data_IF_892622414179
#
_entry.id   IF_892622414179
#
_cell.length_a   1.000
_cell.length_b   1.000
_cell.length_c   1.000
_cell.angle_alpha   90.00
_cell.angle_beta   90.00
_cell.angle_gamma   90.00
#
_symmetry.space_group_name_H-M   'P 1'
#
loop_
_entity.id
_entity.type
_entity.pdbx_description
1 polymer ?
#
# COMPACT_ATOMS: atom_id res chain seq x y z
N UNK A 1 -6.78 18.30 -13.92
CA UNK A 1 -8.22 19.55 -14.41
C UNK A 1 -9.02 19.51 -12.75
N UNK A 2 -9.71 20.27 -12.00
CA UNK A 2 -10.33 20.15 -11.53
C UNK A 2 -11.98 19.93 -11.96
N UNK A 3 -12.45 18.72 -11.74
CA UNK A 3 -13.84 18.37 -11.87
C UNK A 3 -14.91 18.81 -10.41
N UNK A 4 -15.77 19.86 -11.22
CA UNK A 4 -16.58 20.27 -10.17
C UNK A 4 -17.78 18.73 -10.61
N UNK A 5 -18.13 18.29 -9.60
CA UNK A 5 -19.56 17.24 -10.19
C UNK A 5 -20.83 18.26 -9.31
N UNK A 6 -21.26 18.56 -9.61
CA UNK A 6 -22.80 18.92 -9.02
C UNK A 6 -23.99 18.17 -10.05
N UNK A 7 -24.27 16.95 -8.26
CA UNK A 7 -25.04 16.02 -8.64
C UNK A 7 -26.35 16.16 -8.20
N UNK A 8 -27.72 16.87 -9.35
CA UNK A 8 -28.58 17.34 -8.95
C UNK A 8 -30.09 16.44 -9.34
N UNK A 9 -30.59 16.65 -8.42
CA UNK A 9 -31.77 15.60 -8.35
C UNK A 9 -32.98 16.29 -8.09
N UNK A 10 -33.41 16.77 -9.17
CA UNK A 10 -34.81 17.37 -8.87
C UNK A 10 -36.08 16.46 -9.12
N UNK A 11 -36.14 16.48 -7.64
CA UNK A 11 -37.87 15.89 -7.25
C UNK A 11 -38.76 16.67 -6.87
N UNK A 12 -40.03 16.61 -8.01
CA UNK A 12 -41.08 17.35 -7.65
C UNK A 12 -41.05 18.91 -7.89
N UNK A 13 -40.77 19.94 -8.97
CA UNK A 13 -40.65 21.09 -9.29
C UNK A 13 -41.68 21.34 -10.12
N UNK A 14 -42.00 22.31 -10.16
CA UNK A 14 -43.02 23.11 -11.47
C UNK A 14 -42.56 23.44 -12.67
N UNK A 15 -41.28 23.39 -12.43
CA UNK A 15 -40.40 24.14 -14.12
C UNK A 15 -39.71 22.98 -14.56
N UNK A 16 -40.15 22.97 -15.71
CA UNK A 16 -39.97 21.64 -16.59
C UNK A 16 -38.66 21.82 -16.95
N UNK A 17 -37.41 22.63 -16.89
CA UNK A 17 -36.01 22.88 -17.30
C UNK A 17 -35.49 23.33 -16.13
N UNK A 18 -34.28 22.99 -15.76
CA UNK A 18 -32.99 24.38 -15.29
C UNK A 18 -31.79 25.06 -16.19
N UNK A 19 -32.03 26.15 -16.29
CA UNK A 19 -30.28 26.37 -17.11
C UNK A 19 -29.43 26.58 -16.15
N UNK A 20 -28.33 25.99 -16.63
CA UNK A 20 -27.36 26.29 -15.52
C UNK A 20 -26.06 27.02 -16.48
N UNK A 21 -25.81 28.21 -16.20
CA UNK A 21 -24.93 29.39 -16.75
C UNK A 21 -23.45 29.15 -16.20
N UNK A 22 -22.62 28.29 -16.86
CA UNK A 22 -21.32 28.50 -16.78
C UNK A 22 -21.05 29.61 -17.79
N UNK A 23 -19.64 29.88 -17.66
CA UNK A 23 -18.93 31.04 -17.43
C UNK A 23 -18.62 30.73 -19.48
N UNK A 24 -18.77 29.98 -20.11
CA UNK A 24 -18.80 29.46 -21.51
C UNK A 24 -20.26 28.75 -22.29
N UNK A 25 -20.59 28.39 -21.17
CA UNK A 25 -21.71 27.29 -22.37
C UNK A 25 -23.45 27.23 -21.09
N UNK A 26 -24.20 27.03 -21.41
CA UNK A 26 -25.59 27.18 -21.31
C UNK A 26 -25.80 25.54 -21.38
N UNK A 27 -26.18 25.15 -20.49
CA UNK A 27 -26.67 23.88 -20.17
C UNK A 27 -28.61 23.47 -19.56
N UNK A 28 -28.64 22.99 -20.52
CA UNK A 28 -30.33 22.84 -20.01
C UNK A 28 -30.40 21.55 -19.06
N UNK A 29 -30.87 21.28 -18.48
CA UNK A 29 -30.89 20.31 -17.24
C UNK A 29 -33.01 19.87 -17.53
N UNK A 30 -33.20 18.75 -17.87
CA UNK A 30 -34.55 18.59 -17.82
C UNK A 30 -35.11 17.61 -16.42
N UNK A 31 -36.16 17.63 -15.94
CA UNK A 31 -36.95 17.52 -14.54
C UNK A 31 -36.20 15.51 -14.50
N UNK A 32 -35.25 15.42 -13.43
CA UNK A 32 -35.00 13.82 -13.19
C UNK A 32 -33.69 13.53 -14.02
N UNK A 33 -32.66 14.18 -14.34
CA UNK A 33 -31.28 13.78 -14.92
C UNK A 33 -30.65 14.67 -13.89
N UNK A 34 -29.24 13.55 -14.20
CA UNK A 34 -28.34 13.98 -13.06
C UNK A 34 -26.79 14.40 -14.40
N UNK A 35 -26.55 15.28 -13.62
CA UNK A 35 -25.60 16.23 -14.19
C UNK A 35 -24.42 16.16 -13.41
N UNK A 36 -23.21 15.88 -14.33
CA UNK A 36 -21.94 16.19 -14.10
C UNK A 36 -21.15 16.88 -15.26
N UNK A 37 -20.71 18.30 -14.50
CA UNK A 37 -20.65 19.63 -15.41
C UNK A 37 -18.98 19.04 -15.40
N UNK A 38 -18.26 19.33 -16.32
CA UNK A 38 -16.66 19.92 -15.93
C UNK A 38 -16.48 21.08 -16.05
N UNK A 39 -15.69 21.99 -15.34
CA UNK A 39 -14.99 23.23 -15.81
C UNK A 39 -13.67 23.42 -16.04
N UNK A 40 -13.66 23.94 -17.05
CA UNK A 40 -12.26 24.45 -17.43
C UNK A 40 -11.02 24.76 -16.72
N UNK A 41 -9.39 24.36 -17.32
CA UNK A 41 -8.44 24.36 -16.58
C UNK A 41 -8.15 25.62 -15.75
N UNK A 42 -8.81 26.42 -16.00
CA UNK A 42 -8.16 28.37 -15.64
C UNK A 42 -8.97 28.80 -14.24
N UNK A 43 -9.52 28.07 -13.60
CA UNK A 43 -10.01 28.87 -12.53
C UNK A 43 -9.62 28.14 -11.08
N UNK A 44 -8.76 28.86 -10.33
CA UNK A 44 -8.67 28.39 -9.35
C UNK A 44 -9.62 28.08 -8.15
N UNK A 45 -9.20 26.48 -6.99
CA UNK A 45 -9.67 26.02 -6.25
C UNK A 45 -10.83 26.71 -5.62
N UNK A 46 -10.15 28.36 -4.77
CA UNK A 46 -10.85 28.73 -3.83
C UNK A 46 -12.22 29.41 -4.56
N UNK A 47 -11.84 29.87 -5.74
CA UNK A 47 -13.17 30.61 -6.37
C UNK A 47 -13.71 29.74 -6.94
N UNK A 48 -13.63 28.75 -7.74
CA UNK A 48 -14.72 27.54 -7.96
C UNK A 48 -15.38 27.26 -7.05
N UNK A 49 -15.17 26.85 -5.94
CA UNK A 49 -15.95 26.98 -4.63
C UNK A 49 -16.78 27.92 -3.75
N UNK A 50 -16.09 29.60 -4.22
CA UNK A 50 -17.00 30.31 -3.55
C UNK A 50 -17.91 30.13 -4.63
N UNK A 51 -17.72 30.42 -5.85
CA UNK A 51 -18.72 31.11 -7.13
C UNK A 51 -19.78 29.53 -7.06
N UNK A 52 -19.29 28.54 -6.92
CA UNK A 52 -20.29 27.60 -6.99
C UNK A 52 -21.57 27.38 -5.97
N UNK A 53 -20.72 28.06 -4.27
CA UNK A 53 -21.68 28.00 -3.38
C UNK A 53 -22.48 29.54 -3.49
N UNK A 54 -22.16 30.63 -3.85
CA UNK A 54 -22.51 31.76 -4.46
C UNK A 54 -24.00 31.50 -5.38
N UNK A 55 -23.38 30.91 -6.54
CA UNK A 55 -24.84 29.87 -7.25
C UNK A 55 -25.38 29.29 -6.60
N UNK A 56 -25.27 28.10 -5.90
CA UNK A 56 -26.37 27.16 -5.12
C UNK A 56 -27.28 27.99 -4.52
N UNK A 57 -26.33 29.10 -3.20
CA UNK A 57 -26.94 29.63 -2.59
C UNK A 57 -28.10 31.08 -3.29
N UNK A 58 -27.56 31.43 -4.56
CA UNK A 58 -28.94 31.67 -5.43
C UNK A 58 -29.92 30.86 -5.84
N UNK A 59 -29.83 29.79 -6.49
CA UNK A 59 -30.65 28.98 -7.06
C UNK A 59 -31.47 28.62 -5.91
N UNK A 60 -30.88 28.68 -4.29
CA UNK A 60 -31.94 28.05 -3.57
C UNK A 60 -32.77 29.39 -3.14
N UNK A 61 -32.35 29.89 -3.17
CA UNK A 61 -33.12 31.39 -3.24
C UNK A 61 -34.25 31.43 -3.88
N UNK A 62 -34.11 31.32 -5.38
CA UNK A 62 -34.71 31.32 -6.78
C UNK A 62 -35.90 30.03 -6.84
N UNK A 63 -35.53 29.16 -5.91
CA UNK A 63 -36.26 27.97 -6.51
C UNK A 63 -37.04 28.16 -4.86
N UNK A 64 -38.13 28.08 -4.59
CA UNK A 64 -39.18 28.29 -3.34
C UNK A 64 -38.46 26.53 -3.14
N UNK A 65 -38.34 26.70 -1.54
CA UNK A 65 -38.09 25.15 -0.53
C UNK A 65 -38.63 23.68 -1.57
N UNK A 66 -38.43 23.56 -2.91
CA UNK A 66 -38.33 22.04 -3.00
C UNK A 66 -37.19 21.25 -3.73
N UNK A 67 -36.02 22.14 -3.56
CA UNK A 67 -34.93 21.19 -4.40
C UNK A 67 -34.17 20.58 -3.10
N UNK A 68 -33.53 19.96 -2.76
CA UNK A 68 -32.69 19.16 -1.70
C UNK A 68 -31.07 19.39 -2.63
N UNK A 69 -30.27 20.33 -2.84
CA UNK A 69 -28.99 20.62 -3.03
C UNK A 69 -28.28 18.97 -2.21
N UNK A 70 -27.99 18.21 -2.66
CA UNK A 70 -27.24 16.94 -1.90
C UNK A 70 -25.66 16.89 -1.90
N UNK A 71 -25.29 17.32 -2.73
CA UNK A 71 -24.06 17.48 -2.46
C UNK A 71 -23.24 18.04 -3.72
N UNK A 72 -22.25 19.61 -3.04
CA UNK A 72 -21.12 20.25 -4.02
C UNK A 72 -19.67 19.34 -3.46
N UNK A 73 -19.84 18.09 -4.30
CA UNK A 73 -18.42 17.75 -3.53
C UNK A 73 -17.48 18.42 -5.31
N UNK A 74 -16.49 18.85 -4.61
CA UNK A 74 -15.35 19.26 -5.40
C UNK A 74 -14.25 17.82 -5.70
N UNK A 75 -14.72 16.96 -6.55
CA UNK A 75 -13.55 15.77 -6.79
C UNK A 75 -11.94 16.25 -7.26
N UNK A 76 -11.51 16.68 -6.12
CA UNK A 76 -9.81 16.88 -6.86
C UNK A 76 -9.67 15.45 -8.00
N UNK A 77 -9.77 15.79 -8.95
CA UNK A 77 -9.00 14.47 -9.62
C UNK A 77 -7.79 14.68 -9.43
N UNK A 78 -7.27 13.83 -8.47
CA UNK A 78 -5.72 13.33 -7.83
C UNK A 78 -5.14 12.62 -8.96
N UNK A 79 -4.86 13.27 -10.10
CA UNK A 79 -4.37 12.44 -11.20
C UNK A 79 -3.03 12.04 -11.34
N UNK A 80 -2.40 11.59 -10.17
CA UNK A 80 -0.95 12.23 -10.12
C UNK A 80 -0.79 10.67 -9.62
N UNK A 81 0.47 9.98 -10.24
CA UNK A 81 1.01 8.77 -9.79
C UNK A 81 1.90 8.58 -8.59
N UNK A 82 2.11 10.16 -8.24
CA UNK A 82 2.76 10.65 -7.05
C UNK A 82 2.41 10.06 -5.25
N UNK A 83 0.83 10.64 -5.33
CA UNK A 83 0.53 9.82 -3.83
C UNK A 83 0.65 8.29 -3.99
N UNK A 84 0.34 7.34 -4.73
CA UNK A 84 0.48 6.17 -4.52
C UNK A 84 1.47 5.45 -5.03
N UNK A 85 2.47 6.28 -5.46
CA UNK A 85 4.12 6.16 -5.37
C UNK A 85 4.44 5.84 -3.72
N UNK A 86 3.97 7.17 -3.15
CA UNK A 86 4.75 7.72 -1.78
C UNK A 86 3.90 7.04 -1.00
N UNK A 87 3.41 6.35 -1.07
CA UNK A 87 1.94 5.26 -0.19
C UNK A 87 2.53 4.05 -0.01
N UNK A 88 3.58 3.38 -1.45
CA UNK A 88 4.02 2.32 -1.67
C UNK A 88 5.51 2.05 -0.93
N UNK A 89 6.36 3.18 -0.99
CA UNK A 89 7.01 3.23 -0.37
C UNK A 89 7.57 3.36 1.26
N UNK A 90 6.12 4.36 1.63
CA UNK A 90 6.15 3.88 2.98
C UNK A 90 5.44 2.44 3.66
N UNK A 91 4.55 1.97 2.73
CA UNK A 91 4.47 0.33 2.66
C UNK A 91 5.41 -0.31 2.90
N UNK A 92 6.57 -0.03 1.57
CA UNK A 92 7.74 -1.23 1.76
C UNK A 92 8.32 -0.79 2.99
N UNK A 93 8.42 0.15 3.45
CA UNK A 93 9.35 0.51 4.80
C UNK A 93 9.21 0.00 5.79
N UNK A 94 7.93 0.58 6.01
CA UNK A 94 7.16 -0.75 7.88
C UNK A 94 7.06 -1.80 7.19
N UNK A 95 6.66 -2.19 6.25
CA UNK A 95 6.76 -3.92 5.72
C UNK A 95 7.74 -4.93 6.78
N UNK A 96 8.78 -3.68 5.97
CA UNK A 96 10.51 -4.29 6.06
C UNK A 96 11.08 -3.81 7.34
N UNK A 97 10.68 -3.05 8.05
CA UNK A 97 10.99 -3.15 9.50
C UNK A 97 10.30 -3.78 10.24
N UNK A 98 9.10 -4.24 10.11
CA UNK A 98 8.61 -5.44 11.25
C UNK A 98 9.18 -6.39 10.60
N UNK A 99 8.81 -7.14 9.52
CA UNK A 99 9.16 -8.23 8.95
C UNK A 99 10.78 -8.94 9.23
N UNK A 100 11.71 -8.21 8.63
CA UNK A 100 13.00 -8.28 8.67
C UNK A 100 13.87 -9.00 10.10
N UNK A 101 13.33 -7.86 11.50
CA UNK A 101 13.88 -8.25 12.42
C UNK A 101 13.21 -9.59 13.59
N UNK A 102 11.88 -10.01 12.56
CA UNK A 102 10.80 -11.05 13.50
C UNK A 102 10.99 -12.20 12.69
N UNK A 103 11.57 -11.90 11.15
CA UNK A 103 11.69 -13.24 10.68
C UNK A 103 13.30 -13.50 10.71
N UNK A 104 13.85 -12.61 10.58
CA UNK A 104 15.20 -13.18 10.81
C UNK A 104 15.86 -13.81 12.08
N UNK A 105 15.23 -13.30 13.32
CA UNK A 105 15.08 -13.34 14.73
C UNK A 105 14.37 -15.00 14.58
N UNK A 106 13.55 -15.08 14.58
CA UNK A 106 12.83 -16.34 13.99
C UNK A 106 13.20 -17.53 13.16
N UNK A 107 14.32 -17.13 12.06
CA UNK A 107 14.78 -18.34 11.89
C UNK A 107 16.25 -18.63 12.10
N UNK A 108 17.16 -17.37 13.13
CA UNK A 108 18.07 -17.65 13.64
C UNK A 108 17.71 -18.93 14.91
N UNK A 109 16.67 -18.87 15.72
CA UNK A 109 15.78 -19.79 16.80
C UNK A 109 15.83 -20.60 16.14
N UNK A 110 14.97 -20.78 14.93
CA UNK A 110 14.90 -22.45 14.23
C UNK A 110 15.82 -23.70 13.99
N UNK A 111 17.07 -22.40 13.48
CA UNK A 111 18.08 -23.08 12.48
C UNK A 111 19.13 -23.71 13.68
N UNK A 112 19.31 -22.60 14.63
CA UNK A 112 20.60 -22.48 15.02
C UNK A 112 20.88 -22.99 16.55
N UNK A 113 19.18 -22.58 17.07
CA UNK A 113 19.06 -22.89 18.45
C UNK A 113 18.04 -24.06 18.87
N UNK A 114 17.11 -23.98 18.30
CA UNK A 114 15.74 -24.91 18.08
C UNK A 114 16.76 -26.85 18.05
N UNK A 115 16.40 -27.27 19.25
CA UNK A 115 16.62 -28.82 19.35
C UNK A 115 15.48 -29.21 17.75
N UNK A 116 16.20 -30.21 16.88
CA UNK A 116 15.74 -31.77 16.11
C UNK A 116 14.22 -32.26 17.16
N UNK A 117 13.06 -32.06 16.87
CA UNK A 117 12.03 -32.51 17.56
C UNK A 117 11.17 -32.57 17.17
N UNK A 118 9.65 -32.72 17.81
CA UNK A 118 8.06 -32.42 17.17
C UNK A 118 7.80 -30.77 17.51
N UNK A 119 8.05 -30.33 18.22
CA UNK A 119 7.64 -28.73 18.22
C UNK A 119 8.41 -28.21 16.79
N UNK A 120 10.10 -28.44 16.52
CA UNK A 120 10.71 -27.67 15.50
C UNK A 120 9.67 -27.80 14.39
N UNK A 121 9.55 -29.11 13.99
CA UNK A 121 8.58 -29.66 12.94
C UNK A 121 7.18 -28.81 12.86
N UNK A 122 6.42 -29.19 13.97
CA UNK A 122 5.29 -28.34 13.85
C UNK A 122 5.54 -27.11 13.10
N UNK A 123 6.15 -26.08 13.97
CA UNK A 123 6.43 -24.77 13.59
C UNK A 123 7.10 -25.03 11.93
N UNK A 124 7.72 -25.70 11.62
CA UNK A 124 8.13 -25.42 10.22
C UNK A 124 6.90 -25.57 8.92
N UNK A 125 5.75 -26.85 9.85
CA UNK A 125 5.01 -27.32 8.75
C UNK A 125 3.49 -26.07 9.21
N UNK A 126 3.45 -24.88 9.84
CA UNK A 126 2.68 -24.26 10.05
C UNK A 126 3.26 -23.28 9.01
N UNK A 127 4.65 -22.80 9.11
CA UNK A 127 5.14 -21.79 8.55
C UNK A 127 4.83 -22.21 6.93
N UNK A 128 4.83 -23.22 6.57
CA UNK A 128 5.05 -23.73 5.15
C UNK A 128 3.36 -23.66 4.38
N UNK A 129 2.24 -24.32 5.64
CA UNK A 129 0.87 -24.33 5.41
C UNK A 129 0.59 -22.92 5.15
N UNK A 130 1.17 -21.97 5.96
CA UNK A 130 1.00 -20.23 5.88
C UNK A 130 1.37 -19.81 4.46
N UNK A 131 2.49 -20.26 3.81
CA UNK A 131 2.79 -20.05 2.56
C UNK A 131 1.62 -20.28 1.73
N UNK A 132 1.08 -21.23 1.68
CA UNK A 132 0.35 -21.53 0.68
C UNK A 132 -1.29 -21.04 0.58
N UNK A 133 -1.37 -19.80 1.87
CA UNK A 133 -3.19 -19.47 2.10
C UNK A 133 -2.72 -18.40 1.21
N UNK A 134 -4.20 -17.92 0.22
CA UNK A 134 -4.34 -16.77 -0.64
C UNK A 134 -4.03 -15.38 0.63
N UNK A 135 -3.48 -14.55 -0.31
CA UNK A 135 -3.32 -13.36 0.29
C UNK A 135 -4.64 -12.39 0.42
N UNK A 136 -5.71 -12.65 -0.35
CA UNK A 136 -6.95 -12.23 0.17
C UNK A 136 -7.15 -12.66 1.76
N UNK A 137 -7.40 -14.03 1.83
CA UNK A 137 -7.18 -14.29 3.59
C UNK A 137 -7.20 -13.29 4.60
N UNK A 138 -5.26 -13.05 4.09
CA UNK A 138 -4.45 -12.19 4.86
C UNK A 138 -5.67 -10.68 5.09
N UNK A 139 -5.86 -10.16 4.02
CA UNK A 139 -6.27 -9.26 4.00
C UNK A 139 -7.77 -8.98 5.09
N UNK A 140 -8.55 -10.20 4.85
CA UNK A 140 -10.01 -10.24 6.00
C UNK A 140 -9.27 -10.20 7.28
N UNK A 141 -7.95 -11.24 7.70
CA UNK A 141 -7.50 -10.99 8.75
C UNK A 141 -7.20 -10.08 9.09
N UNK A 142 -6.47 -8.80 8.38
CA UNK A 142 -5.91 -7.64 8.83
C UNK A 142 -7.06 -6.47 8.46
N UNK A 143 -8.48 -6.46 8.12
CA UNK A 143 -9.25 -5.58 8.17
C UNK A 143 -9.50 -6.18 9.43
N UNK A 144 -9.94 -7.29 10.34
CA UNK A 144 -10.74 -7.66 11.49
C UNK A 144 -9.62 -7.42 12.94
N UNK A 145 -8.48 -7.66 12.47
CA UNK A 145 -7.54 -7.38 13.71
C UNK A 145 -7.07 -5.89 13.37
N UNK A 146 -6.10 -5.50 12.43
CA UNK A 146 -5.07 -4.54 12.51
C UNK A 146 -5.77 -2.90 12.18
N UNK A 147 -6.86 -3.13 11.55
CA UNK A 147 -7.68 -1.87 11.68
C UNK A 147 -8.25 -1.61 12.86
N UNK A 148 -9.50 -2.26 13.53
CA UNK A 148 -9.22 -1.87 15.19
C UNK A 148 -7.72 -1.43 16.06
N UNK A 149 -6.68 -2.81 15.82
CA UNK A 149 -5.42 -2.53 17.06
C UNK A 149 -5.04 -0.80 16.32
N UNK A 150 -4.93 -0.70 15.42
CA UNK A 150 -4.26 0.92 14.69
C UNK A 150 -4.97 1.64 14.98
N UNK A 151 -6.60 1.67 15.56
CA UNK A 151 -7.66 2.29 15.97
C UNK A 151 -7.46 2.82 17.27
N UNK A 152 -7.00 1.91 18.14
CA UNK A 152 -6.37 1.99 19.34
C UNK A 152 -5.43 3.50 19.45
N UNK A 153 -4.66 3.85 18.41
CA UNK A 153 -3.36 4.88 18.71
C UNK A 153 -4.28 6.33 18.09
N UNK A 154 -5.13 5.68 16.95
CA UNK A 154 -5.73 6.71 16.17
C UNK A 154 -7.08 7.81 16.69
N UNK A 155 -7.21 6.89 17.64
CA UNK A 155 -9.14 6.59 18.46
C UNK A 155 -10.28 6.98 16.67
N UNK A 156 -9.53 7.00 15.47
CA UNK A 156 -10.55 6.40 14.49
C UNK A 156 -10.50 4.97 13.79
N UNK A 157 -11.63 4.21 13.47
CA UNK A 157 -11.75 2.46 12.94
C UNK A 157 -11.31 2.98 11.45
N UNK A 158 -10.41 3.21 11.15
CA UNK A 158 -10.61 3.67 9.04
C UNK A 158 -9.63 2.55 8.49
N UNK A 159 -9.31 2.94 7.51
CA UNK A 159 -8.00 2.03 6.32
C UNK A 159 -7.31 2.80 6.41
N UNK A 160 -5.46 2.17 6.53
CA UNK A 160 -4.51 3.19 7.60
C UNK A 160 -3.56 2.17 6.21
N UNK A 161 -2.45 2.46 5.79
CA UNK A 161 -1.00 2.20 5.43
C UNK A 161 -0.42 1.59 6.89
N UNK A 162 -0.50 1.94 8.05
CA UNK A 162 0.26 0.91 8.93
C UNK A 162 -0.56 -0.38 9.22
N UNK A 163 -1.82 -0.11 8.97
CA UNK A 163 -2.55 -1.36 9.20
C UNK A 163 -2.07 -2.45 7.52
N UNK A 164 -1.67 -2.01 6.47
CA UNK A 164 -1.57 -2.35 5.48
C UNK A 164 -0.16 -3.15 5.98
N UNK A 165 0.56 -2.22 6.24
CA UNK A 165 2.12 -2.52 6.71
C UNK A 165 2.30 -4.47 7.34
N UNK A 166 1.24 -3.88 8.72
CA UNK A 166 0.81 -5.36 9.14
C UNK A 166 0.81 -6.53 8.95
N UNK A 167 -0.58 -6.28 8.27
CA UNK A 167 -0.75 -7.01 6.96
C UNK A 167 0.35 -7.92 6.27
N UNK A 168 1.13 -7.15 5.50
CA UNK A 168 1.91 -7.49 4.53
C UNK A 168 3.11 -8.33 5.47
N UNK A 169 3.19 -8.10 6.54
CA UNK A 169 4.50 -8.58 7.62
C UNK A 169 4.42 -9.67 7.91
N UNK A 170 2.75 -10.47 8.09
CA UNK A 170 2.18 -11.48 8.32
C UNK A 170 1.88 -12.32 7.19
N UNK A 171 2.20 -11.87 6.09
CA UNK A 171 1.68 -12.51 4.34
C UNK A 171 3.54 -12.89 4.42
N UNK A 172 4.23 -11.85 4.73
CA UNK A 172 5.53 -12.17 4.16
C UNK A 172 6.69 -13.24 5.38
N UNK A 173 6.62 -13.08 6.72
CA UNK A 173 6.73 -13.38 7.49
C UNK A 173 7.53 -15.15 7.47
N UNK A 174 6.54 -16.17 6.39
CA UNK A 174 7.06 -17.17 6.22
C UNK A 174 8.17 -17.04 4.99
N UNK A 175 8.32 -15.86 4.48
CA UNK A 175 9.39 -16.18 3.22
C UNK A 175 10.72 -16.02 3.84
N UNK A 176 10.56 -14.47 4.82
CA UNK A 176 11.57 -14.45 5.41
C UNK A 176 12.16 -15.71 6.28
N UNK A 177 11.43 -16.01 6.74
CA UNK A 177 11.49 -17.20 7.80
C UNK A 177 12.72 -18.44 6.99
N UNK A 178 12.29 -18.63 5.76
CA UNK A 178 12.77 -19.85 5.17
C UNK A 178 14.08 -18.98 4.26
N UNK A 179 13.69 -18.31 3.75
CA UNK A 179 14.99 -17.78 3.11
C UNK A 179 16.54 -16.82 3.71
N UNK A 180 15.97 -16.89 4.82
CA UNK A 180 16.60 -16.33 6.33
C UNK A 180 17.31 -17.75 6.24
N UNK A 181 16.56 -19.22 6.65
CA UNK A 181 16.87 -20.08 7.33
C UNK A 181 18.43 -20.44 6.34
N UNK A 182 17.61 -20.69 5.08
CA UNK A 182 18.42 -21.12 3.90
C UNK A 182 20.11 -20.48 3.68
N UNK A 183 19.92 -19.43 4.05
CA UNK A 183 21.32 -18.49 3.76
C UNK A 183 21.79 -18.71 5.14
N UNK A 184 21.29 -18.85 6.31
CA UNK A 184 22.12 -19.51 7.59
C UNK A 184 22.61 -20.78 7.40
N UNK A 185 21.97 -21.65 7.04
CA UNK A 185 22.44 -22.93 6.13
C UNK A 185 23.27 -23.06 5.70
N UNK A 186 23.49 -22.51 4.84
CA UNK A 186 24.47 -22.52 3.35
C UNK A 186 26.32 -22.00 4.17
N UNK A 187 25.81 -21.81 5.10
CA UNK A 187 26.96 -21.02 6.04
C UNK A 187 28.02 -22.63 6.56
N UNK A 188 29.70 -22.89 6.31
CA UNK A 188 29.90 -24.13 6.51
C UNK A 188 30.05 -24.06 7.61
N UNK A 189 29.95 -25.00 8.14
CA UNK A 189 29.91 -25.62 9.63
C UNK A 189 31.03 -25.06 10.47
N UNK A 190 32.47 -25.53 9.93
CA UNK A 190 33.53 -25.00 10.07
C UNK A 190 33.96 -23.52 11.18
N UNK A 191 32.94 -22.65 10.41
CA UNK A 191 32.61 -21.50 11.16
C UNK A 191 32.47 -21.24 12.89
N UNK A 192 31.04 -21.95 12.59
CA UNK A 192 30.66 -22.26 13.85
C UNK A 192 31.60 -22.87 14.93
N UNK A 193 32.53 -24.22 14.77
CA UNK A 193 33.20 -24.99 15.43
C UNK A 193 34.49 -24.19 15.56
N UNK A 194 35.15 -23.72 14.81
CA UNK A 194 36.59 -22.85 14.59
C UNK A 194 36.23 -21.45 16.05
N UNK A 195 35.17 -21.21 15.30
CA UNK A 195 34.77 -20.03 16.73
C UNK A 195 34.71 -20.41 17.90
N UNK A 196 34.07 -21.16 18.22
CA UNK A 196 33.69 -22.53 19.43
C UNK A 196 34.91 -22.89 20.43
N UNK A 197 35.79 -22.97 19.69
CA UNK A 197 37.25 -23.46 19.94
C UNK A 197 38.80 -22.66 20.66
N UNK A 198 37.66 -21.43 20.00
CA UNK A 198 38.75 -19.97 20.29
C UNK A 198 38.16 -19.62 21.30
N UNK A 199 37.27 -20.17 22.00
CA UNK A 199 36.79 -19.45 23.81
C UNK A 199 35.26 -19.28 23.35
N UNK A 200 34.68 -18.61 21.92
CA UNK A 200 33.36 -17.52 21.58
C UNK A 200 32.76 -18.27 22.23
N UNK A 201 31.46 -17.23 22.75
CA UNK A 201 30.08 -18.11 22.94
C UNK A 201 29.37 -18.72 22.01
N UNK A 202 28.21 -19.08 21.82
CA UNK A 202 27.55 -19.42 20.95
C UNK A 202 26.82 -18.41 20.31
N UNK A 203 26.42 -17.54 21.15
CA UNK A 203 25.90 -15.99 20.66
C UNK A 203 26.27 -15.19 20.32
N UNK A 204 27.67 -15.11 20.77
CA UNK A 204 29.32 -14.38 19.76
C UNK A 204 29.40 -14.82 18.60
N UNK A 205 29.34 -16.07 18.23
CA UNK A 205 29.51 -16.88 16.93
C UNK A 205 28.22 -16.42 16.17
N UNK A 206 27.42 -16.29 16.38
CA UNK A 206 25.63 -16.07 15.61
C UNK A 206 25.92 -14.89 15.33
N UNK A 207 26.27 -13.62 16.25
CA UNK A 207 26.37 -12.33 16.07
C UNK A 207 27.60 -11.77 15.07
N UNK A 208 28.39 -12.41 15.29
CA UNK A 208 29.90 -11.60 15.14
C UNK A 208 30.07 -12.40 13.85
N UNK A 209 30.09 -13.48 13.64
CA UNK A 209 30.25 -14.68 12.50
C UNK A 209 29.02 -14.74 11.33
N UNK A 210 28.19 -15.92 11.73
CA UNK A 210 27.42 -16.20 11.09
C UNK A 210 26.17 -15.10 10.66
N UNK A 211 25.70 -14.80 11.62
CA UNK A 211 24.82 -13.86 10.93
C UNK A 211 25.23 -12.86 10.17
N UNK A 212 26.35 -12.14 9.84
CA UNK A 212 27.39 -10.90 9.14
C UNK A 212 27.38 -12.06 7.78
N UNK A 213 27.53 -13.09 8.09
CA UNK A 213 28.10 -14.09 6.55
C UNK A 213 27.31 -14.29 5.82
N UNK A 214 25.53 -14.28 7.11
CA UNK A 214 25.08 -14.98 6.20
C UNK A 214 24.18 -13.67 5.27
N UNK A 215 24.72 -12.30 5.40
CA UNK A 215 24.06 -11.04 4.78
C UNK A 215 23.18 -10.90 3.50
N UNK A 216 24.26 -11.51 2.69
CA UNK A 216 24.10 -11.56 1.21
C UNK A 216 22.76 -12.69 1.02
N UNK A 217 22.35 -13.56 1.20
CA UNK A 217 21.01 -14.17 1.50
C UNK A 217 19.87 -13.45 2.14
N UNK A 218 20.06 -12.62 3.43
CA UNK A 218 19.12 -12.14 4.27
C UNK A 218 18.50 -10.67 2.94
N UNK A 219 19.41 -9.77 2.63
CA UNK A 219 19.15 -9.16 1.20
C UNK A 219 18.49 -9.22 0.50
N UNK A 220 18.68 -10.53 -0.01
CA UNK A 220 18.11 -11.64 -1.29
C UNK A 220 16.48 -11.73 -0.63
N UNK A 221 16.18 -12.03 0.76
CA UNK A 221 15.26 -12.38 1.17
C UNK A 221 14.60 -10.83 1.83
N UNK A 222 15.04 -10.08 1.62
CA UNK A 222 14.44 -8.39 1.37
C UNK A 222 13.93 -7.80 0.25
N UNK A 223 14.83 -8.56 -0.96
CA UNK A 223 14.40 -7.88 -2.53
C UNK A 223 12.86 -8.87 -2.59
N UNK A 224 13.21 -10.48 -1.90
CA UNK A 224 11.70 -10.63 -2.73
C UNK A 224 10.76 -10.35 -1.66
N UNK A 225 10.51 -10.00 -0.71
CA UNK A 225 9.74 -9.59 0.38
C UNK A 225 9.18 -7.71 -0.54
N UNK A 226 10.33 -7.04 -1.45
CA UNK A 226 9.84 -5.90 -1.89
C UNK A 226 9.29 -6.43 -3.53
N UNK A 227 9.21 -7.08 -3.91
CA UNK A 227 8.89 -7.32 -5.54
C UNK A 227 7.78 -7.84 -5.19
N UNK A 228 7.28 -8.82 -4.08
CA UNK A 228 5.71 -8.96 -3.33
C UNK A 228 4.96 -8.29 -2.51
N UNK A 229 5.44 -7.02 -1.90
CA UNK A 229 4.77 -6.01 -1.36
C UNK A 229 3.99 -4.90 -2.59
N UNK A 230 5.63 -4.85 -3.11
CA UNK A 230 4.97 -3.86 -4.83
C UNK A 230 3.57 -4.53 -5.69
N UNK A 231 3.97 -6.10 -5.90
CA UNK A 231 2.72 -6.49 -6.87
C UNK A 231 1.20 -6.90 -5.66
N UNK A 232 1.09 -6.96 -4.42
CA UNK A 232 0.48 -7.20 -4.02
C UNK A 232 -0.90 -6.02 -3.96
N UNK A 233 -2.43 -6.84 -4.44
CA UNK A 233 -3.32 -5.90 -4.49
C UNK A 233 -4.45 -6.46 -3.63
N UNK A 234 -4.70 -7.53 -3.64
CA UNK A 234 -5.78 -8.20 -3.08
C UNK A 234 -5.78 -7.97 -1.26
N UNK A 235 -4.42 -8.19 -0.84
CA UNK A 235 -5.00 -7.96 0.78
C UNK A 235 -4.88 -6.67 0.97
N UNK A 236 -4.32 -5.40 0.24
CA UNK A 236 -4.51 -4.35 0.57
C UNK A 236 -5.47 -3.26 0.44
N UNK A 237 -6.32 -3.87 -0.31
CA UNK A 237 -7.21 -3.42 -1.05
C UNK A 237 -8.47 -3.37 0.49
N UNK A 238 -8.09 -4.01 1.12
CA UNK A 238 -9.25 -4.74 2.41
C UNK A 238 -8.97 -3.47 3.87
N UNK A 239 -7.67 -3.18 4.14
CA UNK A 239 -6.95 -2.84 5.11
C UNK A 239 -5.84 -1.33 4.94
N UNK A 240 -6.21 -0.84 3.42
CA UNK A 240 -5.58 0.50 2.91
C UNK A 240 -6.71 1.15 2.34
N UNK A 241 -7.50 0.61 1.48
CA UNK A 241 -8.55 1.57 0.75
C UNK A 241 -8.45 1.24 -0.34
N UNK A 242 -8.78 2.42 -1.23
CA UNK A 242 -8.61 2.81 -2.51
C UNK A 242 -9.00 4.13 -3.01
N UNK A 243 -8.67 5.19 -1.53
CA UNK A 243 -8.49 6.56 -1.82
C UNK A 243 -7.51 6.97 -2.57
N UNK A 244 -6.97 7.76 -3.99
CA UNK A 244 -6.66 8.47 -4.18
C UNK A 244 -5.94 9.72 -3.52
N UNK A 245 -5.14 10.06 -2.59
CA UNK A 245 -4.49 10.99 -1.83
C UNK A 245 -3.28 11.39 -1.89
N UNK A 246 -2.91 13.51 -2.44
CA UNK A 246 -1.61 13.42 -2.33
C UNK A 246 -0.90 13.66 -1.16
N UNK A 247 -1.88 14.23 -0.07
CA UNK A 247 -1.37 14.41 1.59
C UNK A 247 -1.45 13.06 1.71
N UNK A 248 -0.05 12.47 2.33
CA UNK A 248 -0.29 10.84 2.50
C UNK A 248 0.58 10.97 4.22
N UNK A 249 -0.55 10.26 4.83
CA UNK A 249 -0.12 10.09 5.98
C UNK A 249 -0.11 8.13 6.33
N UNK A 250 0.88 7.73 7.31
CA UNK A 250 0.92 6.29 7.97
C UNK A 250 -0.30 6.01 8.24
N UNK A 251 -1.05 6.82 9.12
CA UNK A 251 -2.62 6.46 9.63
C UNK A 251 -3.83 6.55 9.22
N UNK A 252 -3.15 7.45 7.65
CA UNK A 252 -4.45 6.92 7.14
C UNK A 252 -5.18 6.34 5.59
N UNK A 253 -5.88 5.64 5.33
CA UNK A 253 -5.75 4.92 3.66
C UNK A 253 -4.79 5.56 3.11
N UNK A 254 -4.34 4.96 2.37
CA UNK A 254 -3.90 5.42 0.70
C UNK A 254 -4.22 4.15 -0.35
N UNK A 255 -3.47 4.51 -1.48
CA UNK A 255 -3.64 3.78 -2.54
C UNK A 255 -2.43 3.54 -3.06
N UNK A 256 -1.94 2.04 -3.17
CA UNK A 256 -0.94 1.22 -3.64
C UNK A 256 -0.83 1.52 -5.28
N UNK A 257 0.18 1.75 -5.81
CA UNK A 257 0.64 1.60 -7.44
C UNK A 257 -0.07 0.48 -7.94
N UNK A 258 -0.07 -1.04 -6.69
CA UNK A 258 -0.81 -2.00 -7.43
C UNK A 258 -2.11 -1.94 -7.46
N UNK A 259 -3.06 -1.30 -6.22
CA UNK A 259 -3.95 -1.45 -5.97
C UNK A 259 -4.63 0.25 -7.17
N UNK A 260 -3.61 1.11 -7.11
CA UNK A 260 -4.19 2.00 -8.43
C UNK A 260 -4.60 1.65 -9.68
N UNK A 261 -3.29 0.56 -10.26
CA UNK A 261 -4.22 -0.05 -11.68
C UNK A 261 -5.37 -0.86 -11.53
N UNK A 262 -5.34 -1.08 -10.38
CA UNK A 262 -6.85 -1.54 -10.33
C UNK A 262 -7.97 -1.32 -10.42
N UNK A 263 -7.85 -0.11 -9.51
CA UNK A 263 -9.17 1.26 -9.53
C UNK A 263 -8.93 1.64 -10.65
N UNK A 264 -8.54 1.81 -11.54
CA UNK A 264 -8.70 2.70 -12.54
C UNK A 264 -9.03 1.67 -13.52
N UNK A 265 -8.90 0.60 -13.55
CA UNK A 265 -9.13 -0.47 -14.87
C UNK A 265 -10.61 -0.73 -14.05
N UNK A 266 -10.92 -0.66 -13.33
CA UNK A 266 -12.54 -1.24 -12.68
C UNK A 266 -13.18 0.43 -12.59
N UNK A 267 -13.03 1.66 -12.81
CA UNK A 267 -13.85 2.15 -12.84
C UNK A 267 -15.14 2.51 -13.96
N UNK A 268 -15.97 2.72 -13.57
CA UNK A 268 -16.96 3.32 -14.57
C UNK A 268 -16.43 3.65 -15.98
N UNK A 269 -15.28 4.47 -16.51
CA UNK A 269 -14.63 4.76 -17.24
C UNK A 269 -13.24 4.15 -17.55
N UNK A 270 -12.98 3.14 -17.69
CA UNK A 270 -11.65 2.47 -17.70
C UNK A 270 -10.81 3.38 -18.56
N UNK A 271 -9.55 3.70 -17.90
CA UNK A 271 -8.16 4.10 -18.32
C UNK A 271 -6.90 3.05 -18.63
N UNK A 272 -6.87 2.44 -19.38
CA UNK A 272 -5.73 1.66 -19.70
C UNK A 272 -4.59 2.30 -19.91
N UNK A 273 -4.50 3.72 -20.38
CA UNK A 273 -3.54 4.21 -21.08
C UNK A 273 -2.63 4.75 -19.46
N UNK A 274 -2.99 5.03 -18.84
CA UNK A 274 -2.98 5.47 -17.53
C UNK A 274 -2.48 4.15 -16.82
N UNK A 275 -3.18 3.15 -16.73
CA UNK A 275 -2.92 1.46 -16.34
C UNK A 275 -1.51 1.26 -16.82
N UNK A 276 -1.49 1.07 -17.87
CA UNK A 276 -0.18 0.93 -18.56
C UNK A 276 0.99 1.73 -18.26
N UNK A 277 0.92 3.05 -18.17
CA UNK A 277 1.75 3.98 -17.53
C UNK A 277 2.43 3.53 -16.02
N UNK A 278 1.52 3.43 -15.37
CA UNK A 278 1.75 3.05 -14.06
C UNK A 278 2.13 1.41 -14.23
N UNK A 279 1.76 0.59 -14.94
CA UNK A 279 2.95 -0.43 -14.18
C UNK A 279 3.95 -0.50 -15.15
N UNK A 280 4.53 0.69 -16.03
CA UNK A 280 5.56 0.89 -16.53
C UNK A 280 6.45 1.15 -15.56
N UNK A 281 5.72 2.07 -14.68
CA UNK A 281 6.58 2.44 -13.74
C UNK A 281 7.34 1.46 -12.06
N UNK A 282 6.28 0.81 -12.04
CA UNK A 282 6.14 -0.44 -11.21
C UNK A 282 7.46 -1.13 -11.82
N UNK A 283 7.68 -1.41 -13.06
CA UNK A 283 8.62 -2.16 -13.56
C UNK A 283 9.67 -1.80 -12.95
N UNK A 284 10.02 -0.52 -13.69
CA UNK A 284 11.31 0.78 -13.42
C UNK A 284 11.63 0.95 -11.93
N UNK A 285 10.78 0.49 -11.07
CA UNK A 285 11.04 0.61 -9.82
C UNK A 285 11.37 -0.34 -9.40
N UNK A 286 10.59 -1.72 -9.55
CA UNK A 286 11.07 -2.86 -9.05
C UNK A 286 12.75 -3.35 -9.86
N UNK A 287 12.97 -2.76 -10.76
CA UNK A 287 14.00 -3.08 -11.42
C UNK A 287 15.05 -2.09 -10.42
N UNK A 288 14.87 -0.94 -10.57
CA UNK A 288 16.41 0.14 -9.98
C UNK A 288 16.55 -0.57 -8.38
N UNK A 289 15.25 -0.83 -7.93
CA UNK A 289 15.36 -1.77 -6.29
C UNK A 289 16.62 -3.30 -6.60
N UNK A 290 16.34 -4.10 -6.82
CA UNK A 290 16.82 -5.16 -7.57
C UNK A 290 18.05 -4.58 -7.87
N UNK A 291 18.48 -3.92 -9.03
CA UNK A 291 19.73 -3.23 -8.90
C UNK A 291 20.60 -2.50 -7.82
N UNK A 292 20.02 -1.47 -7.25
CA UNK A 292 20.65 -1.35 -5.72
C UNK A 292 21.17 -2.49 -4.75
N UNK A 293 20.23 -3.33 -4.77
CA UNK A 293 19.99 -4.55 -3.47
C UNK A 293 21.74 -5.77 -3.90
N UNK A 294 21.64 -5.68 -5.17
CA UNK A 294 22.68 -6.43 -5.94
C UNK A 294 23.51 -5.77 -5.74
N UNK A 295 24.08 -4.44 -6.14
CA UNK A 295 25.24 -3.80 -5.95
C UNK A 295 25.74 -3.54 -4.40
N UNK A 296 24.55 -3.50 -3.37
CA UNK A 296 24.97 -3.76 -1.73
C UNK A 296 25.42 -4.96 -1.39
N UNK A 297 24.93 -5.88 -2.10
CA UNK A 297 25.53 -7.33 -1.93
C UNK A 297 26.64 -7.53 -2.26
N UNK A 298 26.91 -7.48 -3.67
CA UNK A 298 28.01 -7.29 -4.39
C UNK A 298 29.39 -6.38 -3.69
N UNK A 299 29.08 -5.09 -3.00
CA UNK A 299 30.21 -4.28 -2.00
C UNK A 299 30.29 -5.27 -0.96
N UNK A 300 29.41 -5.52 0.31
CA UNK A 300 29.16 -6.76 0.76
C UNK A 300 30.25 -7.56 0.83
N UNK A 301 30.01 -8.59 -0.02
CA UNK A 301 31.00 -9.84 0.02
C UNK A 301 32.21 -9.16 -0.59
N UNK A 302 32.17 -8.55 -1.26
CA UNK A 302 33.98 -7.99 -2.61
C UNK A 302 34.82 -7.51 -0.58
N UNK A 303 33.97 -6.77 0.25
CA UNK A 303 34.75 -6.55 1.27
C UNK A 303 35.06 -7.39 2.72
N UNK A 304 34.60 -8.68 2.53
CA UNK A 304 34.76 -9.88 3.35
C UNK A 304 35.67 -10.73 2.50
N UNK A 305 36.29 -10.55 1.50
CA UNK A 305 37.58 -11.27 0.88
C UNK A 305 36.44 -12.88 -0.33
N UNK A 306 35.70 -12.89 -0.38
CA UNK A 306 34.71 -14.02 -0.94
C UNK A 306 35.23 -13.85 -2.29
#
# INVERSE_FOLDING_TARGET
TPCVMINYIASSSPFKSLKIINSNNTIKVDKGEIIDVLIGKDVKDKDIMSNAKKGAQKMAAALDSAYTISYLQCKKTGGGIRGSLIATLYLILLTLLFVLPLGIGAAIYLTLYAKEGKFKSLITNMIDATSGVPSIIFGFVGMIVFIPFVSLFTGKSDYSILAGALTMTIVLLPVVIKTTSEALISIPSHYMSSSLALGATKSQTIFKIILPASLPGILTSALLCIGRIIGESAALIFVMGSSIKDNINIFQGAISLSLHIWSITRADKPNYEAACAISIIILLVVFLLNVIVKIISYKINKKRGA
#
